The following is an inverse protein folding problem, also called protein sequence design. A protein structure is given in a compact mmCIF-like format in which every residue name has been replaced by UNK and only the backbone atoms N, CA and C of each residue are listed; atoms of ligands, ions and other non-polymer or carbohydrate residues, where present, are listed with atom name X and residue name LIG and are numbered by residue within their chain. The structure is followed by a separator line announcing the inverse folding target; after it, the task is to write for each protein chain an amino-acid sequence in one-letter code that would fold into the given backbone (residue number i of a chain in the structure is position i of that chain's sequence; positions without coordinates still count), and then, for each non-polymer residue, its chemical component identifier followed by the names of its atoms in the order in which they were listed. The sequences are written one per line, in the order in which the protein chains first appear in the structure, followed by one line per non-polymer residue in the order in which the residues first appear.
data_IF_194292958504
#
_entry.id   IF_194292958504
#
_cell.length_a   1.000
_cell.length_b   1.000
_cell.length_c   1.000
_cell.angle_alpha   90.00
_cell.angle_beta   90.00
_cell.angle_gamma   90.00
#
_symmetry.space_group_name_H-M   'P 1'
#
loop_
_entity.id
_entity.type
_entity.pdbx_description
1 polymer ?
#
# COMPACT_ATOMS: atom_id res chain seq x y z
N UNK A 1 1.31 -29.95 17.92
CA UNK A 1 1.87 -29.64 16.66
C UNK A 1 0.96 -28.30 15.96
N UNK A 2 2.02 -27.42 15.89
CA UNK A 2 1.09 -26.31 16.14
C UNK A 2 1.24 -25.22 14.63
N UNK A 3 0.28 -24.69 14.64
CA UNK A 3 -0.66 -24.04 13.02
C UNK A 3 0.74 -23.46 12.69
N UNK A 4 1.44 -24.05 11.70
CA UNK A 4 2.28 -23.48 10.93
C UNK A 4 1.51 -22.70 9.41
N UNK A 5 1.07 -21.44 9.87
CA UNK A 5 0.75 -20.46 8.94
C UNK A 5 1.70 -19.06 9.12
N UNK A 6 2.03 -18.92 7.72
CA UNK A 6 3.05 -18.12 7.15
C UNK A 6 2.20 -16.77 6.35
N UNK A 7 2.23 -16.09 6.86
CA UNK A 7 1.34 -14.45 6.30
C UNK A 7 3.18 -13.60 5.60
N UNK A 8 2.93 -13.76 4.82
CA UNK A 8 4.08 -12.61 3.87
C UNK A 8 3.28 -11.75 3.48
N UNK A 9 3.94 -10.51 4.18
CA UNK A 9 3.56 -8.96 3.81
C UNK A 9 4.92 -8.30 3.67
N UNK A 10 5.18 -7.76 2.60
CA UNK A 10 5.90 -7.37 2.23
C UNK A 10 5.37 -6.13 1.79
N UNK A 11 5.48 -4.82 2.30
CA UNK A 11 4.74 -3.71 2.25
C UNK A 11 5.70 -2.36 2.33
N UNK A 12 6.36 -2.61 0.89
CA UNK A 12 7.20 -1.07 1.08
C UNK A 12 6.53 -0.10 -0.44
N UNK A 13 5.78 0.51 0.06
CA UNK A 13 5.74 1.75 -0.99
C UNK A 13 5.31 3.27 -0.38
N UNK A 14 6.69 3.42 -0.29
CA UNK A 14 7.00 5.20 -0.16
C UNK A 14 8.61 5.03 -0.27
N UNK A 15 8.91 6.46 -1.12
CA UNK A 15 9.98 7.13 -1.22
C UNK A 15 11.71 6.45 -1.21
N UNK A 16 11.62 6.14 -2.53
CA UNK A 16 11.69 7.13 -3.86
C UNK A 16 11.83 6.42 -4.87
N UNK A 17 11.04 6.70 -5.99
CA UNK A 17 11.69 6.26 -7.42
C UNK A 17 12.74 6.09 -7.87
N UNK A 18 14.02 6.74 -7.04
CA UNK A 18 14.72 6.39 -7.06
C UNK A 18 15.37 4.91 -6.74
N UNK A 19 15.58 4.15 -6.15
CA UNK A 19 15.75 2.84 -6.17
C UNK A 19 14.83 2.02 -6.30
N UNK A 20 14.35 1.31 -7.74
CA UNK A 20 13.43 0.38 -7.80
C UNK A 20 13.67 -0.91 -7.84
N UNK A 21 15.23 -1.78 -7.66
CA UNK A 21 16.05 -2.63 -7.36
C UNK A 21 15.60 -2.91 -5.97
N UNK A 22 15.58 -2.26 -4.76
CA UNK A 22 15.48 -2.45 -3.45
C UNK A 22 13.84 -3.04 -3.39
N UNK A 23 12.76 -2.98 -4.30
CA UNK A 23 11.51 -3.50 -4.57
C UNK A 23 11.62 -4.96 -5.07
N UNK A 24 12.49 -4.62 -5.90
CA UNK A 24 13.09 -6.27 -6.56
C UNK A 24 13.31 -7.69 -5.31
N UNK A 25 14.24 -6.84 -5.01
CA UNK A 25 15.23 -7.63 -3.86
C UNK A 25 14.53 -8.04 -2.89
N UNK A 26 13.49 -6.94 -1.93
CA UNK A 26 12.69 -7.24 -0.93
C UNK A 26 11.56 -8.15 -1.49
N UNK A 27 10.44 -7.16 -2.33
CA UNK A 27 9.33 -8.26 -2.56
C UNK A 27 9.43 -9.62 -3.69
N UNK A 28 10.35 -9.39 -4.64
CA UNK A 28 10.46 -10.86 -5.32
C UNK A 28 11.55 -11.98 -4.92
N UNK A 29 12.62 -11.44 -4.24
CA UNK A 29 13.44 -12.43 -4.07
C UNK A 29 13.10 -12.87 -2.33
N UNK A 30 12.93 -11.87 -1.36
CA UNK A 30 12.08 -12.45 0.05
C UNK A 30 11.01 -13.43 -0.22
N UNK A 31 10.16 -12.61 -1.20
CA UNK A 31 8.68 -14.50 -1.62
C UNK A 31 9.19 -15.75 -1.74
N UNK A 32 10.29 -15.43 -2.76
CA UNK A 32 11.13 -16.33 -3.28
C UNK A 32 11.74 -17.42 -2.19
N UNK A 33 12.15 -16.90 -1.17
CA UNK A 33 13.08 -17.39 -0.08
C UNK A 33 11.98 -17.98 0.54
N UNK A 34 10.96 -17.43 0.96
CA UNK A 34 9.70 -18.23 1.92
C UNK A 34 9.10 -18.88 1.34
N UNK A 35 8.94 -19.26 -0.22
CA UNK A 35 8.11 -19.74 -0.94
C UNK A 35 9.29 -21.55 -0.92
N UNK A 36 10.49 -21.50 -1.13
CA UNK A 36 11.46 -22.22 -0.92
C UNK A 36 11.61 -22.82 0.35
N UNK A 37 11.95 -22.05 1.63
CA UNK A 37 11.75 -22.73 2.87
C UNK A 37 10.12 -22.93 3.28
N UNK A 38 9.21 -22.55 2.69
CA UNK A 38 8.40 -23.49 3.18
C UNK A 38 8.04 -24.81 1.94
N UNK A 39 8.55 -24.65 0.91
CA UNK A 39 8.96 -25.91 0.13
C UNK A 39 9.56 -27.02 1.52
N UNK A 40 10.70 -26.74 1.41
CA UNK A 40 11.59 -27.04 2.31
C UNK A 40 11.04 -27.81 3.58
N UNK A 41 10.34 -26.97 4.58
CA UNK A 41 9.96 -27.36 5.94
C UNK A 41 8.64 -27.72 5.65
N UNK A 42 7.46 -28.63 4.88
CA UNK A 42 6.37 -28.65 4.67
C UNK A 42 5.49 -27.66 5.09
N UNK A 43 5.10 -26.56 5.26
CA UNK A 43 4.44 -25.73 5.89
C UNK A 43 2.94 -26.09 5.08
N UNK A 44 2.04 -25.81 6.48
CA UNK A 44 0.58 -26.08 6.04
C UNK A 44 -0.09 -25.08 5.14
N UNK A 45 -0.24 -23.86 5.41
CA UNK A 45 -0.55 -22.80 4.50
C UNK A 45 0.19 -21.51 4.58
N UNK A 46 0.48 -20.97 3.14
CA UNK A 46 1.09 -19.67 3.23
C UNK A 46 0.01 -18.40 2.39
N UNK A 47 -0.11 -17.39 2.92
CA UNK A 47 -1.04 -16.25 2.80
C UNK A 47 0.30 -14.73 1.52
N UNK A 48 0.09 -14.69 0.72
CA UNK A 48 0.77 -13.84 0.00
C UNK A 48 -0.38 -12.83 -0.02
N UNK A 49 0.50 -11.72 1.07
CA UNK A 49 -0.57 -10.34 0.32
C UNK A 49 -0.29 -9.80 -0.56
N UNK A 50 -1.03 -9.21 -1.72
CA UNK A 50 -0.48 -8.72 -2.86
C UNK A 50 -1.61 -7.37 -2.56
N UNK A 51 -1.87 -6.41 -3.77
CA UNK A 51 -2.28 -5.51 -3.90
C UNK A 51 -3.13 -5.09 -5.49
N UNK A 52 -4.48 -4.71 -5.08
CA UNK A 52 -5.22 -4.27 -6.41
C UNK A 52 -4.14 -3.66 -7.37
N UNK A 53 -3.40 -2.74 -7.46
CA UNK A 53 -2.21 -2.19 -8.03
C UNK A 53 -1.28 -2.86 -9.61
N UNK A 54 -1.50 -4.13 -9.00
CA UNK A 54 -1.38 -5.64 -9.99
C UNK A 54 -2.16 -5.26 -11.05
N UNK A 55 -3.30 -4.78 -11.42
CA UNK A 55 -4.03 -5.31 -12.51
C UNK A 55 -3.73 -3.77 -13.18
N UNK A 56 -3.10 -2.56 -12.72
CA UNK A 56 -2.54 -1.46 -13.67
C UNK A 56 -4.13 -0.41 -13.46
N UNK A 57 -3.84 0.55 -14.54
CA UNK A 57 -5.21 1.21 -14.50
C UNK A 57 -6.18 0.84 -15.08
N UNK A 58 -7.49 0.34 -14.37
CA UNK A 58 -9.00 0.08 -15.30
C UNK A 58 -9.98 1.13 -15.35
N UNK A 59 -9.71 1.20 -16.85
CA UNK A 59 -10.78 2.51 -17.41
C UNK A 59 -12.04 2.19 -16.73
N UNK A 60 -12.79 3.35 -16.78
CA UNK A 60 -14.29 4.01 -16.29
C UNK A 60 -15.38 2.71 -16.53
N UNK A 61 -15.07 2.38 -18.26
CA UNK A 61 -15.74 1.79 -18.93
C UNK A 61 -15.94 0.38 -18.38
N UNK A 62 -14.97 -0.31 -18.09
CA UNK A 62 -14.08 -1.67 -17.73
C UNK A 62 -15.29 -2.23 -16.84
N UNK A 63 -15.98 -3.17 -16.60
CA UNK A 63 -16.16 -3.96 -15.64
C UNK A 63 -14.81 -4.48 -14.19
N UNK A 64 -15.33 -3.96 -12.83
CA UNK A 64 -14.59 -4.34 -11.99
C UNK A 64 -13.55 -5.08 -12.24
N UNK A 65 -12.04 -5.25 -12.17
CA UNK A 65 -11.43 -6.12 -12.09
C UNK A 65 -11.29 -7.10 -10.73
N UNK A 66 -11.83 -8.75 -11.67
CA UNK A 66 -11.76 -9.77 -10.91
C UNK A 66 -9.87 -10.59 -11.03
N UNK A 67 -10.58 -11.51 -10.21
CA UNK A 67 -9.29 -12.66 -9.96
C UNK A 67 -8.38 -12.75 -11.14
N UNK A 68 -9.49 -13.48 -12.31
CA UNK A 68 -9.14 -13.89 -13.99
C UNK A 68 -8.37 -12.45 -14.28
N UNK A 69 -8.70 -11.26 -13.91
CA UNK A 69 -7.77 -10.40 -14.63
C UNK A 69 -6.41 -10.17 -15.12
N UNK A 70 -5.91 -9.40 -16.08
CA UNK A 70 -4.51 -9.60 -16.69
C UNK A 70 -3.76 -8.91 -15.92
N UNK A 71 -2.52 -9.02 -15.23
CA UNK A 71 -1.72 -8.48 -14.39
C UNK A 71 -0.97 -7.30 -15.06
N UNK A 72 -1.34 -5.80 -15.16
CA UNK A 72 -1.17 -5.03 -15.65
C UNK A 72 -0.55 -3.42 -15.43
N UNK A 73 0.57 -4.50 -14.02
CA UNK A 73 1.39 -3.11 -13.52
C UNK A 73 1.93 -2.12 -14.33
N UNK A 74 1.95 -0.49 -13.47
CA UNK A 74 2.27 0.33 -14.26
C UNK A 74 3.33 0.92 -13.56
N UNK A 75 3.84 0.63 -12.29
CA UNK A 75 4.68 1.17 -11.79
C UNK A 75 5.89 -0.26 -11.49
N UNK A 76 7.22 0.70 -10.74
CA UNK A 76 7.91 -0.36 -10.28
C UNK A 76 7.05 -1.70 -9.36
N UNK A 77 7.11 -0.93 -8.24
CA UNK A 77 6.52 -1.23 -6.91
C UNK A 77 4.96 -2.71 -7.52
N UNK A 78 4.14 -2.17 -7.93
CA UNK A 78 3.40 -2.91 -8.54
C UNK A 78 3.55 -4.02 -9.29
N UNK A 79 5.53 -3.67 -10.53
CA UNK A 79 5.79 -4.99 -11.05
C UNK A 79 5.84 -5.85 -10.42
N UNK A 80 6.74 -5.57 -9.27
CA UNK A 80 7.79 -6.52 -8.07
C UNK A 80 6.13 -7.61 -7.39
N UNK A 81 5.20 -6.67 -6.92
CA UNK A 81 4.40 -7.43 -6.87
C UNK A 81 3.74 -8.93 -7.41
N UNK A 82 2.98 -8.64 -8.65
CA UNK A 82 2.90 -9.09 -10.06
C UNK A 82 3.97 -10.54 -9.99
N UNK A 83 4.88 -10.01 -10.15
CA UNK A 83 6.26 -10.61 -10.04
C UNK A 83 5.89 -11.96 -8.99
N UNK A 84 6.12 -11.39 -7.92
CA UNK A 84 5.77 -12.16 -6.28
C UNK A 84 4.73 -13.19 -7.29
N UNK A 85 3.34 -12.76 -7.22
CA UNK A 85 2.15 -13.51 -7.29
C UNK A 85 2.67 -14.71 -8.77
N UNK A 86 3.38 -14.17 -9.86
CA UNK A 86 3.73 -15.25 -10.21
C UNK A 86 4.76 -16.39 -10.03
N UNK A 87 5.38 -16.04 -9.08
CA UNK A 87 6.53 -16.91 -8.39
C UNK A 87 5.68 -17.80 -7.59
N UNK A 88 4.29 -17.22 -6.57
CA UNK A 88 3.34 -18.63 -5.58
C UNK A 88 3.14 -19.06 -6.38
N UNK A 89 2.19 -18.94 -7.70
CA UNK A 89 1.64 -19.68 -8.85
C UNK A 89 2.29 -20.66 -8.87
N UNK A 90 3.93 -20.49 -9.72
CA UNK A 90 4.86 -21.39 -9.87
C UNK A 90 4.99 -22.39 -8.80
N UNK A 91 5.34 -22.24 -7.42
CA UNK A 91 5.35 -22.86 -6.69
C UNK A 91 4.42 -23.54 -6.43
N UNK A 92 3.16 -23.51 -6.55
CA UNK A 92 1.92 -23.80 -6.22
C UNK A 92 1.93 -24.94 -7.50
N UNK A 93 1.64 -24.84 -8.58
CA UNK A 93 2.17 -25.54 -9.63
C UNK A 93 2.66 -27.20 -9.69
N UNK A 94 4.19 -26.32 -9.72
CA UNK A 94 5.65 -27.54 -9.26
C UNK A 94 5.84 -28.23 -7.98
N UNK A 95 5.44 -27.62 -7.00
CA UNK A 95 5.37 -28.41 -5.66
C UNK A 95 4.50 -28.03 -4.77
N UNK A 96 3.46 -28.25 -5.79
CA UNK A 96 1.56 -28.20 -4.58
C UNK A 96 2.77 -27.29 -3.02
N UNK A 97 2.97 -26.50 -3.28
CA UNK A 97 3.51 -25.66 -1.89
C UNK A 97 1.60 -25.26 -1.52
N UNK A 98 1.09 -24.96 -0.44
CA UNK A 98 -0.21 -24.57 -0.17
C UNK A 98 -0.38 -23.17 0.15
N UNK A 99 -0.53 -22.39 -0.77
CA UNK A 99 -0.67 -20.92 -1.09
C UNK A 99 -1.95 -20.14 -1.22
N UNK A 100 -2.36 -19.27 -0.77
CA UNK A 100 -3.25 -18.48 -1.13
C UNK A 100 -2.97 -16.95 -1.84
N UNK A 101 -2.91 -16.60 -2.46
CA UNK A 101 -2.93 -14.99 -2.94
C UNK A 101 -4.14 -13.86 -2.18
N UNK A 102 -4.14 -12.80 -1.88
CA UNK A 102 -4.81 -12.43 -1.67
C UNK A 102 -4.84 -10.89 -1.88
N UNK A 103 -5.76 -9.90 -3.03
CA UNK A 103 -5.20 -8.59 -3.81
C UNK A 103 -6.00 -7.95 -2.77
N UNK A 104 -5.73 -6.76 -1.63
CA UNK A 104 -6.04 -5.91 -1.16
C UNK A 104 -6.50 -4.39 -1.65
N UNK A 105 -7.68 -4.00 -1.51
CA UNK A 105 -7.39 -2.30 -1.86
C UNK A 105 -6.79 -1.43 -0.74
N UNK A 106 -6.45 -0.37 -0.65
CA UNK A 106 -5.70 0.76 0.46
C UNK A 106 -6.58 0.12 1.45
N UNK A 107 -5.55 -0.59 2.33
CA UNK A 107 -6.23 -0.50 3.81
C UNK A 107 -5.82 0.66 4.48
N UNK A 108 -6.67 1.10 5.10
CA UNK A 108 -6.25 2.31 6.67
C UNK A 108 -7.27 1.62 7.68
N UNK A 109 -6.23 2.29 8.86
CA UNK A 109 -6.44 2.11 10.06
C UNK A 109 -5.45 2.20 11.00
N UNK A 110 -5.70 1.92 12.44
CA UNK A 110 -4.06 2.03 13.64
C UNK A 110 -3.85 1.63 13.47
N UNK A 111 -2.47 2.27 13.80
CA UNK A 111 -1.07 1.92 13.54
C UNK A 111 -0.20 1.93 12.09
N UNK A 112 -1.20 2.61 10.82
CA UNK A 112 -0.64 2.74 10.31
C UNK A 112 0.50 4.06 10.06
N UNK A 113 1.56 3.51 9.11
CA UNK A 113 2.36 4.93 9.51
C UNK A 113 2.05 6.40 8.06
N UNK A 114 2.48 7.26 8.99
CA UNK A 114 1.90 8.38 7.72
C UNK A 114 2.08 8.91 6.78
N UNK A 115 2.83 8.08 6.10
CA UNK A 115 2.90 8.22 4.74
C UNK A 115 1.53 8.41 3.61
N UNK A 116 0.62 7.72 4.44
CA UNK A 116 -0.32 7.24 2.83
C UNK A 116 -1.19 8.59 3.45
N UNK A 117 -2.26 8.47 2.76
CA UNK A 117 -3.34 9.99 2.36
C UNK A 117 -4.48 9.41 3.48
N UNK A 118 -4.92 8.49 4.21
CA UNK A 118 -5.50 8.66 5.24
C UNK A 118 -5.11 9.22 6.63
N UNK A 119 -3.82 8.18 7.17
CA UNK A 119 -3.12 8.92 8.40
C UNK A 119 -2.44 10.26 8.11
N UNK A 120 -1.97 10.24 6.98
CA UNK A 120 -1.42 11.67 6.71
C UNK A 120 -2.20 12.99 7.18
N UNK A 121 -3.56 12.40 6.50
CA UNK A 121 -4.63 13.54 6.21
C UNK A 121 -4.98 14.15 8.10
N UNK A 122 -5.01 12.77 8.78
CA UNK A 122 -5.55 13.04 9.78
C UNK A 122 -4.23 13.43 11.08
N UNK A 123 -3.31 13.37 10.78
CA UNK A 123 -2.55 13.89 11.35
C UNK A 123 -1.71 15.28 10.87
N UNK A 124 -2.34 16.60 9.96
CA UNK A 124 -2.02 16.76 9.17
C UNK A 124 -3.27 18.10 9.82
N UNK A 125 -4.28 17.61 10.01
CA UNK A 125 -5.99 18.27 10.17
C UNK A 125 -5.42 18.50 11.98
N UNK A 126 -4.87 17.50 12.38
CA UNK A 126 -4.65 17.57 14.16
C UNK A 126 -3.69 18.56 14.36
N UNK A 127 -2.12 18.89 13.37
CA UNK A 127 -1.49 19.68 13.49
C UNK A 127 -2.19 21.31 12.90
N UNK A 128 -3.18 21.42 12.76
CA UNK A 128 -3.75 22.52 11.64
C UNK A 128 -2.65 23.08 10.57
N UNK A 129 -1.67 21.77 10.09
CA UNK A 129 -1.32 22.29 9.34
C UNK A 129 -1.99 22.14 7.35
N UNK A 130 -1.11 23.35 6.50
CA UNK A 130 -2.35 22.73 4.92
C UNK A 130 -1.63 21.60 4.22
N UNK A 131 -2.42 21.07 3.87
CA UNK A 131 -2.28 20.13 2.50
C UNK A 131 -2.31 20.37 1.19
N UNK A 132 -1.08 19.83 0.21
CA UNK A 132 -1.48 19.91 -1.18
C UNK A 132 -2.13 18.61 -1.64
N UNK A 133 -3.49 18.50 -2.39
CA UNK A 133 -3.39 17.71 -3.29
C UNK A 133 -3.29 17.27 -4.79
N UNK A 134 -2.13 16.35 -4.62
CA UNK A 134 -1.96 16.21 -6.15
C UNK A 134 -2.73 15.74 -7.21
N UNK A 135 -2.96 16.98 -7.94
CA UNK A 135 -3.69 16.50 -9.25
C UNK A 135 -4.84 17.42 -9.06
N UNK A 136 -5.43 17.88 -7.97
CA UNK A 136 -6.59 18.75 -8.05
C UNK A 136 -6.92 20.04 -8.38
N UNK A 137 -6.75 20.45 -9.67
CA UNK A 137 -6.85 21.81 -10.34
C UNK A 137 -8.32 21.95 -10.48
N UNK A 138 -8.84 22.54 -8.76
CA UNK A 138 -10.53 22.94 -9.10
C UNK A 138 -10.20 24.80 -10.01
N UNK A 139 -8.95 25.28 -9.66
CA UNK A 139 -8.92 26.61 -10.80
C UNK A 139 -9.20 26.82 -12.11
N UNK A 140 -10.27 27.46 -12.41
CA UNK A 140 -10.36 27.73 -13.54
C UNK A 140 -9.72 28.90 -14.88
N UNK A 141 -8.75 28.70 -13.93
CA UNK A 141 -7.68 29.99 -14.39
C UNK A 141 -6.43 29.69 -15.24
N UNK A 142 -6.26 30.47 -16.10
CA UNK A 142 -4.88 29.92 -17.22
C UNK A 142 -3.62 30.19 -16.33
N UNK A 143 -3.18 31.29 -15.53
CA UNK A 143 -2.30 31.75 -14.69
C UNK A 143 -1.98 31.66 -13.65
N UNK A 144 -2.54 30.58 -12.96
CA UNK A 144 -1.94 29.98 -11.75
C UNK A 144 -0.85 28.74 -11.93
N UNK A 145 0.20 28.82 -10.88
CA UNK A 145 0.88 27.87 -10.54
C UNK A 145 0.50 26.37 -10.39
N UNK A 146 0.92 25.42 -11.30
CA UNK A 146 0.23 24.04 -10.78
C UNK A 146 0.05 23.42 -9.66
N UNK A 147 0.55 23.89 -8.56
CA UNK A 147 0.69 23.75 -7.31
C UNK A 147 -0.47 24.54 -6.59
N UNK A 148 -1.63 23.88 -6.19
CA UNK A 148 -2.89 24.86 -5.80
C UNK A 148 -2.75 24.43 -3.99
N UNK A 149 -2.24 25.36 -3.14
CA UNK A 149 -2.78 25.45 -2.02
C UNK A 149 -3.91 25.41 -2.05
N UNK A 150 -4.68 24.98 -1.19
CA UNK A 150 -6.12 25.52 -1.01
C UNK A 150 -5.98 26.20 -0.07
N UNK A 151 -6.11 27.72 -0.39
CA UNK A 151 -6.63 29.13 0.55
C UNK A 151 -7.54 29.70 0.06
N UNK A 152 -9.33 30.03 0.84
CA UNK A 152 -8.95 29.98 1.90
C UNK A 152 -10.97 30.15 2.09
N UNK A 153 -11.67 29.41 2.32
CA UNK A 153 -12.86 30.18 3.02
C UNK A 153 -12.15 29.72 4.75
N UNK A 154 -12.68 30.74 5.46
CA UNK A 154 -12.71 31.01 7.19
C UNK A 154 -13.41 29.54 8.00
N UNK A 155 -11.92 28.66 7.88
CA UNK A 155 -12.41 27.39 8.71
C UNK A 155 -13.49 27.54 9.92
N UNK A 156 -14.85 27.10 9.96
CA UNK A 156 -15.32 27.21 10.92
C UNK A 156 -14.77 27.50 12.51
N UNK A 157 -15.08 27.95 13.50
CA UNK A 157 -14.51 28.15 14.82
C UNK A 157 -14.05 26.91 15.20
N UNK A 158 -13.21 26.83 15.81
CA UNK A 158 -12.43 25.39 16.73
C UNK A 158 -13.51 24.80 17.30
N UNK A 159 -14.12 23.86 16.94
CA UNK A 159 -14.16 22.76 17.67
C UNK A 159 -13.61 22.84 18.77
N UNK A 160 -14.19 22.19 20.44
CA UNK A 160 -13.29 22.51 21.52
C UNK A 160 -12.20 20.92 21.01
N UNK A 161 -11.29 20.88 21.29
CA UNK A 161 -10.39 19.75 21.42
C UNK A 161 -11.43 18.70 21.93
N UNK A 162 -11.87 17.70 21.23
CA UNK A 162 -12.00 16.62 21.95
C UNK A 162 -10.51 16.10 22.65
N UNK A 163 -10.72 16.31 24.07
CA UNK A 163 -9.31 15.43 24.97
C UNK A 163 -9.72 14.11 24.93
N UNK A 164 -10.74 13.41 24.74
CA UNK A 164 -10.52 12.17 24.62
C UNK A 164 -9.76 11.82 23.72
N UNK A 165 -9.68 12.52 22.39
CA UNK A 165 -8.23 12.28 21.39
C UNK A 165 -7.27 12.57 21.13
N UNK A 166 -6.77 11.79 22.19
CA UNK A 166 -5.44 11.37 22.13
C UNK A 166 -4.78 11.19 20.76
N UNK A 167 -3.66 11.78 20.13
CA UNK A 167 -2.92 10.72 19.40
C UNK A 167 -3.06 9.90 19.33
N UNK A 168 -3.48 8.73 18.38
CA UNK A 168 -3.46 7.24 18.86
C UNK A 168 -2.08 6.69 18.64
N UNK A 169 -0.73 7.40 18.21
CA UNK A 169 0.27 7.28 18.59
C UNK A 169 1.20 8.73 18.97
N UNK A 170 1.77 8.28 19.93
CA UNK A 170 2.78 9.42 20.14
C UNK A 170 4.11 9.46 19.13
N UNK A 171 4.34 9.82 17.99
CA UNK A 171 5.38 9.84 17.16
C UNK A 171 6.67 10.69 18.17
N UNK A 172 6.48 11.68 18.84
CA UNK A 172 7.76 12.06 19.23
C UNK A 172 8.75 11.73 19.93
N UNK A 173 8.62 10.01 19.97
CA UNK A 173 9.13 8.48 20.99
C UNK A 173 9.56 7.97 20.16
N UNK A 174 9.19 8.14 18.75
CA UNK A 174 9.46 6.79 18.01
C UNK A 174 10.91 6.90 17.35
N UNK A 175 12.14 6.65 17.85
CA UNK A 175 13.20 6.71 17.40
C UNK A 175 13.06 4.99 16.68
N UNK A 176 13.56 4.73 15.75
CA UNK A 176 14.27 4.11 14.67
C UNK A 176 15.49 4.85 13.94
#
# INVERSE_FOLDING_TARGET
MENNLINITLPLLDNSFGNSTEFTMNNVLGTHLVLETSRVYGIRRLIHISTDEVYGEVHHAATDACEESILAPTNPYAATKAAAEMMVLAYYASFNVPAIITRSNNVYGPYQFPEKVIPKFINLLASRKKWYVPGMCLSSSPSAPKICAVNSSPFPPPVPADESLKPFVDYENLKF
#
